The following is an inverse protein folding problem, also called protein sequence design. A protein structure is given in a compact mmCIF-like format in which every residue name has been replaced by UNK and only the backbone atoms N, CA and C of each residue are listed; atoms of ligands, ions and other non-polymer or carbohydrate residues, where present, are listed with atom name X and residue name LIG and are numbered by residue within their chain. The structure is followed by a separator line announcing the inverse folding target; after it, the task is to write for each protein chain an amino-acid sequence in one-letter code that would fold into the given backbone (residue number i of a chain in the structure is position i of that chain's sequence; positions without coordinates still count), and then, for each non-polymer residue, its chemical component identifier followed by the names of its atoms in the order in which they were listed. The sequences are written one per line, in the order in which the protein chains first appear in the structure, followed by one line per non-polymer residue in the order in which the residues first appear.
data_IF_193370759599
#
_entry.id   IF_193370759599
#
_cell.length_a   1.000
_cell.length_b   1.000
_cell.length_c   1.000
_cell.angle_alpha   90.00
_cell.angle_beta   90.00
_cell.angle_gamma   90.00
#
_symmetry.space_group_name_H-M   'P 1'
#
loop_
_entity.id
_entity.type
_entity.pdbx_description
1 polymer ?
#
# COMPACT_ATOMS: atom_id res chain seq x y z
N UNK A 1 -0.95 -17.44 17.46
CA UNK A 1 -0.73 -16.72 16.64
C UNK A 1 0.39 -16.17 16.39
N UNK A 2 0.83 -16.27 14.95
CA UNK A 2 2.13 -16.08 14.73
C UNK A 2 2.78 -14.96 14.89
N UNK A 3 4.01 -14.85 15.32
CA UNK A 3 4.55 -13.50 15.54
C UNK A 3 4.24 -12.53 14.14
N UNK A 4 3.56 -11.19 14.17
CA UNK A 4 3.73 -10.64 12.67
C UNK A 4 4.90 -9.84 12.57
N UNK A 5 5.65 -10.29 11.62
CA UNK A 5 7.06 -9.84 11.26
C UNK A 5 6.80 -7.91 10.72
N UNK A 6 6.81 -7.47 11.73
CA UNK A 6 7.28 -6.02 11.92
C UNK A 6 8.11 -5.08 11.40
N UNK A 7 8.19 -4.10 10.20
CA UNK A 7 8.82 -2.98 9.70
C UNK A 7 9.64 -2.76 10.76
N UNK A 8 10.57 -2.90 11.34
CA UNK A 8 11.22 -2.32 12.41
C UNK A 8 12.55 -1.15 12.65
N UNK A 9 12.68 -1.06 10.71
CA UNK A 9 13.97 -0.26 10.08
C UNK A 9 13.09 0.30 8.87
N UNK A 10 13.91 1.54 8.09
CA UNK A 10 13.64 1.89 7.14
C UNK A 10 14.45 1.67 6.36
N UNK A 11 13.94 1.28 5.25
CA UNK A 11 14.29 1.07 3.86
C UNK A 11 15.67 2.43 3.34
N UNK A 12 16.78 1.95 3.65
CA UNK A 12 18.13 2.79 2.96
C UNK A 12 17.90 3.17 1.13
N UNK A 13 17.64 1.55 0.56
CA UNK A 13 17.28 1.89 -0.67
C UNK A 13 16.26 2.80 -0.89
N UNK A 14 15.36 2.89 -0.48
CA UNK A 14 14.10 3.28 -0.73
C UNK A 14 14.04 4.81 -1.58
N UNK A 15 14.50 5.27 -0.92
CA UNK A 15 15.24 6.99 -1.29
C UNK A 15 16.04 6.86 -2.54
N UNK A 16 16.85 5.75 -3.35
CA UNK A 16 17.47 5.57 -3.79
C UNK A 16 16.87 6.22 -5.29
N UNK A 17 17.56 6.61 -6.49
CA UNK A 17 17.05 7.02 -7.76
C UNK A 17 16.27 5.35 -8.49
N UNK A 18 17.21 4.50 -8.09
CA UNK A 18 16.49 3.13 -8.79
C UNK A 18 15.58 2.77 -7.82
N UNK A 19 15.22 3.47 -6.79
CA UNK A 19 14.39 2.44 -5.83
C UNK A 19 14.35 0.81 -4.94
N UNK A 20 13.71 1.22 -4.46
CA UNK A 20 13.55 -0.40 -3.44
C UNK A 20 13.55 -1.37 -4.25
N UNK A 21 14.44 -2.06 -4.80
CA UNK A 21 14.06 -3.47 -5.21
C UNK A 21 13.50 -4.63 -5.22
N UNK A 22 13.06 -4.38 -3.92
CA UNK A 22 12.59 -5.86 -3.35
C UNK A 22 10.92 -5.03 -3.00
N UNK A 23 10.44 -3.98 -3.57
CA UNK A 23 8.94 -3.75 -3.60
C UNK A 23 8.32 -3.43 -2.27
N UNK A 24 7.13 -3.47 -2.06
CA UNK A 24 6.12 -3.78 -0.94
C UNK A 24 6.82 -5.04 -0.27
N UNK A 25 7.41 -6.39 -1.01
CA UNK A 25 8.13 -7.15 -0.02
C UNK A 25 9.36 -6.80 0.68
N UNK A 26 9.81 -5.76 0.68
CA UNK A 26 11.16 -5.35 1.54
C UNK A 26 10.62 -5.33 3.06
N UNK A 27 11.74 -5.74 3.47
CA UNK A 27 11.82 -6.32 4.99
C UNK A 27 11.78 -5.26 6.11
N UNK A 28 11.88 -4.11 4.85
CA UNK A 28 12.42 -2.38 5.78
C UNK A 28 11.20 -2.01 4.94
N UNK A 29 11.07 -0.84 6.41
CA UNK A 29 9.90 0.40 6.34
C UNK A 29 10.04 1.08 5.06
N UNK A 30 9.38 1.70 4.23
CA UNK A 30 9.38 2.23 2.79
C UNK A 30 9.48 3.97 3.51
N UNK A 31 9.18 4.10 4.67
CA UNK A 31 8.75 5.44 5.33
C UNK A 31 7.99 5.50 6.66
N UNK A 32 8.26 6.89 7.65
CA UNK A 32 7.83 6.08 8.80
C UNK A 32 6.69 5.81 8.94
N UNK A 33 5.83 5.79 7.84
CA UNK A 33 4.62 5.21 7.74
C UNK A 33 3.82 3.67 7.85
N UNK A 34 5.38 3.04 7.33
CA UNK A 34 5.77 1.37 7.79
C UNK A 34 6.02 1.23 8.51
N UNK A 35 6.88 1.98 9.31
CA UNK A 35 7.87 1.45 10.51
C UNK A 35 6.32 1.47 11.68
N UNK A 36 7.32 0.26 12.47
CA UNK A 36 6.46 -0.60 13.56
C UNK A 36 5.45 -1.52 12.85
N UNK A 37 4.92 -1.01 11.33
CA UNK A 37 3.39 -1.62 11.15
C UNK A 37 3.99 -3.27 11.01
N UNK A 38 3.16 -4.04 10.78
CA UNK A 38 3.48 -5.68 10.18
C UNK A 38 3.94 -5.42 8.33
N UNK A 39 4.64 -6.69 8.23
CA UNK A 39 4.99 -7.04 7.18
C UNK A 39 4.12 -6.90 5.93
N UNK A 40 3.56 -6.40 4.94
CA UNK A 40 2.28 -6.32 4.12
C UNK A 40 0.86 -5.25 4.44
N UNK A 41 1.20 -4.71 5.94
CA UNK A 41 0.20 -3.78 5.87
C UNK A 41 0.29 -2.05 5.12
N UNK A 42 1.65 -1.68 4.40
CA UNK A 42 1.32 -0.85 3.53
C UNK A 42 1.17 -0.94 1.78
N UNK A 43 0.50 -2.30 1.83
CA UNK A 43 0.15 -2.69 0.48
C UNK A 43 -0.59 -0.94 -0.20
N UNK A 44 -0.20 -0.37 -1.35
CA UNK A 44 -0.61 0.61 -1.90
C UNK A 44 -2.18 0.27 -2.15
N UNK A 45 -2.38 -1.02 -2.07
CA UNK A 45 -3.89 -1.72 -2.60
C UNK A 45 -5.21 -0.76 -2.09
N UNK A 46 -5.29 -0.36 -3.24
CA UNK A 46 -6.64 0.55 -2.46
C UNK A 46 -6.54 2.09 -1.93
N UNK A 47 -5.11 2.47 -2.18
CA UNK A 47 -4.94 3.89 -1.45
C UNK A 47 -5.25 4.97 -2.20
N UNK A 48 -5.88 4.68 -3.24
CA UNK A 48 -6.07 5.73 -4.32
C UNK A 48 -7.35 5.31 -5.58
N UNK A 49 -8.04 6.45 -5.29
CA UNK A 49 -9.50 6.04 -5.87
C UNK A 49 -9.30 5.66 -7.51
N UNK A 50 -10.27 5.01 -8.22
CA UNK A 50 -10.03 4.28 -9.11
C UNK A 50 -10.66 5.48 -10.39
N UNK A 51 -10.35 5.75 -11.23
CA UNK A 51 -10.63 6.89 -12.08
C UNK A 51 -11.64 6.34 -12.80
N UNK A 52 -11.44 5.05 -13.51
CA UNK A 52 -12.13 4.65 -14.61
C UNK A 52 -13.69 4.50 -13.91
N UNK A 53 -13.62 4.07 -12.61
CA UNK A 53 -14.75 4.03 -11.98
C UNK A 53 -15.37 5.04 -11.85
N UNK A 54 -14.65 5.98 -10.97
CA UNK A 54 -15.27 7.51 -11.35
C UNK A 54 -15.93 8.09 -11.87
N UNK A 55 -15.27 7.59 -13.18
CA UNK A 55 -15.22 8.82 -14.35
C UNK A 55 -16.87 8.13 -15.38
N UNK A 56 -16.60 6.17 -15.62
CA UNK A 56 -17.67 5.59 -15.90
C UNK A 56 -18.94 5.20 -14.94
N UNK A 57 -18.69 5.08 -13.74
CA UNK A 57 -19.53 4.49 -12.61
C UNK A 57 -19.27 2.65 -13.05
N UNK A 58 -17.55 2.11 -13.63
CA UNK A 58 -17.19 0.45 -14.03
C UNK A 58 -16.28 0.96 -14.35
N UNK A 59 -15.64 -0.18 -13.81
CA UNK A 59 -14.36 -0.76 -13.54
C UNK A 59 -14.00 -1.70 -14.46
N UNK A 60 -13.27 -2.30 -15.68
CA UNK A 60 -12.96 -3.42 -16.11
C UNK A 60 -12.57 -4.11 -15.20
N UNK A 61 -12.04 -4.15 -14.34
CA UNK A 61 -11.05 -4.84 -13.15
C UNK A 61 -12.16 -5.20 -12.37
N UNK A 62 -12.80 -4.54 -11.91
CA UNK A 62 -14.01 -5.09 -10.67
C UNK A 62 -13.58 -5.46 -9.48
N UNK A 63 -13.64 -6.89 -8.54
CA UNK A 63 -12.91 -6.93 -7.23
C UNK A 63 -11.20 -7.00 -7.42
N UNK A 64 -10.94 -7.18 -8.64
CA UNK A 64 -9.30 -7.32 -8.72
C UNK A 64 -8.25 -5.83 -9.11
N UNK A 65 -9.54 -4.79 -9.19
CA UNK A 65 -8.89 -3.28 -8.93
C UNK A 65 -7.99 -2.94 -7.87
N UNK A 66 -6.40 -2.85 -7.90
CA UNK A 66 -5.69 -1.85 -7.12
C UNK A 66 -5.77 -0.54 -6.52
N UNK A 67 -7.08 0.08 -7.24
CA UNK A 67 -7.72 1.12 -6.83
C UNK A 67 -9.06 0.97 -6.34
N UNK A 68 -9.59 2.22 -5.63
CA UNK A 68 -10.68 2.09 -5.04
C UNK A 68 -12.20 2.09 -5.41
N UNK A 69 -12.86 1.57 -5.52
CA UNK A 69 -14.22 2.59 -6.47
C UNK A 69 -15.38 3.04 -5.82
N UNK A 70 -14.81 3.23 -4.51
CA UNK A 70 -15.41 4.59 -3.49
C UNK A 70 -14.71 4.31 -2.37
N UNK A 71 -15.07 5.92 -1.43
CA UNK A 71 -14.49 6.15 -0.19
C UNK A 71 -14.29 4.44 0.56
N UNK A 72 -15.67 3.98 0.78
CA UNK A 72 -15.83 3.05 1.15
C UNK A 72 -14.56 1.87 1.00
N UNK A 73 -14.09 1.52 -0.40
CA UNK A 73 -12.86 0.87 -0.36
C UNK A 73 -11.66 1.35 -0.10
N UNK A 74 -11.78 2.92 -0.19
CA UNK A 74 -10.41 3.75 0.01
C UNK A 74 -9.83 3.82 0.90
N UNK A 75 -8.59 2.29 1.36
CA UNK A 75 -8.16 3.00 2.27
C UNK A 75 -6.88 4.21 2.55
N UNK A 76 -7.55 5.09 3.51
CA UNK A 76 -6.70 5.86 4.12
C UNK A 76 -5.25 5.53 4.28
N UNK A 77 -4.14 5.93 4.14
CA UNK A 77 -3.17 5.65 4.72
C UNK A 77 -3.73 6.47 5.98
N UNK A 78 -3.50 5.65 7.09
CA UNK A 78 -3.30 5.90 8.51
C UNK A 78 -5.15 6.89 9.11
N UNK A 79 -6.30 5.87 9.30
CA UNK A 79 -6.80 6.11 10.27
C UNK A 79 -6.89 4.78 10.87
N UNK A 80 -5.82 4.73 11.57
CA UNK A 80 -5.92 3.83 13.08
C UNK A 80 -3.74 3.45 13.25
#
# INVERSE_FOLDING_TARGET
TAPATVKTRLCKNHGAPEGCKWGDRCHFAHGDRELGKPMGAGSSFKTRLCVSFVAGGSCAFAGRCHFAHGKDELRRPDAS
#
